data_IF_486627942182
#
_entry.id   IF_486627942182
#
_cell.length_a   1.000
_cell.length_b   1.000
_cell.length_c   1.000
_cell.angle_alpha   90.00
_cell.angle_beta   90.00
_cell.angle_gamma   90.00
#
_symmetry.space_group_name_H-M   'P 1'
#
loop_
_entity.id
_entity.type
_entity.pdbx_description
1 polymer ?
#
# COMPACT_ATOMS: atom_id res chain seq x y z
N UNK A 1 30.39 -34.24 42.12
CA UNK A 1 30.07 -32.85 42.81
C UNK A 1 30.42 -32.43 41.82
N UNK A 2 28.79 -32.14 41.33
CA UNK A 2 28.50 -30.49 40.27
C UNK A 2 29.02 -29.73 40.44
N UNK A 3 29.46 -28.48 40.23
CA UNK A 3 29.75 -27.17 40.49
C UNK A 3 29.15 -26.52 38.96
N UNK A 4 28.11 -25.59 39.19
CA UNK A 4 27.91 -24.60 38.65
C UNK A 4 27.94 -23.42 38.45
N UNK A 5 28.85 -22.78 37.79
CA UNK A 5 29.28 -21.65 37.58
C UNK A 5 27.97 -20.56 37.66
N UNK A 6 27.94 -19.38 38.52
CA UNK A 6 26.92 -18.74 37.91
C UNK A 6 26.60 -17.45 37.11
N UNK A 7 25.35 -17.74 36.58
CA UNK A 7 25.12 -16.53 35.70
C UNK A 7 25.37 -14.69 36.04
N UNK A 8 25.52 -14.11 35.06
CA UNK A 8 26.05 -12.92 35.25
C UNK A 8 24.23 -11.73 35.35
N UNK A 9 23.96 -11.35 36.14
CA UNK A 9 22.83 -10.23 36.45
C UNK A 9 23.20 -9.28 35.83
N UNK A 10 22.37 -8.64 34.83
CA UNK A 10 22.47 -7.91 33.98
C UNK A 10 21.35 -6.91 34.46
N UNK A 11 22.65 -5.12 35.28
CA UNK A 11 22.32 -4.36 35.76
C UNK A 11 21.64 -3.26 34.85
N UNK A 12 20.38 -2.77 34.73
CA UNK A 12 20.30 -2.12 34.03
C UNK A 12 20.20 -0.39 35.04
N UNK A 13 20.80 -0.06 34.17
CA UNK A 13 21.24 1.57 34.77
C UNK A 13 20.67 2.54 34.20
N UNK A 14 19.60 2.96 35.22
CA UNK A 14 18.35 3.91 34.97
C UNK A 14 19.41 5.42 34.69
N UNK A 15 19.58 5.65 33.55
CA UNK A 15 20.10 7.15 33.27
C UNK A 15 18.64 8.27 33.13
N UNK A 16 18.70 8.88 34.20
CA UNK A 16 17.93 9.76 34.25
C UNK A 16 18.20 11.48 33.56
N UNK A 17 18.15 11.60 32.12
CA UNK A 17 18.33 12.51 31.48
C UNK A 17 17.07 13.26 31.63
N UNK A 18 16.90 14.54 32.22
CA UNK A 18 16.01 15.91 32.40
C UNK A 18 16.29 16.78 31.43
N UNK A 19 15.21 16.61 30.14
CA UNK A 19 14.71 17.41 29.23
C UNK A 19 13.85 18.15 29.94
N UNK A 20 13.99 19.47 30.40
CA UNK A 20 13.14 20.65 30.87
C UNK A 20 13.52 21.94 29.62
N UNK A 21 12.49 22.00 28.70
CA UNK A 21 12.66 22.68 27.64
C UNK A 21 11.69 23.23 27.18
N UNK A 22 11.20 24.87 28.06
CA UNK A 22 10.26 25.72 27.54
C UNK A 22 9.96 25.53 25.97
N UNK A 23 8.67 24.74 25.30
CA UNK A 23 8.20 25.15 24.28
C UNK A 23 7.36 25.82 24.49
N UNK A 24 7.70 27.19 24.29
CA UNK A 24 6.15 28.52 24.17
C UNK A 24 5.84 27.90 22.72
N UNK A 25 4.27 28.49 23.67
CA UNK A 25 3.43 28.39 22.23
C UNK A 25 3.68 29.15 21.43
N UNK A 26 4.05 28.64 20.17
CA UNK A 26 4.15 28.98 18.30
C UNK A 26 2.62 28.77 17.86
N UNK A 27 1.82 30.55 18.13
CA UNK A 27 0.35 30.50 17.71
C UNK A 27 1.15 30.22 15.74
N UNK A 28 0.83 29.14 14.81
CA UNK A 28 0.83 28.77 13.72
C UNK A 28 -0.38 29.65 13.07
N UNK A 29 -0.60 30.57 12.38
CA UNK A 29 -1.30 31.43 11.86
C UNK A 29 -2.23 30.74 10.89
N UNK A 30 -3.00 30.65 10.77
CA UNK A 30 -4.51 30.26 9.89
C UNK A 30 -4.10 31.14 8.23
N UNK A 31 -3.30 29.88 8.00
CA UNK A 31 -3.87 30.49 6.47
C UNK A 31 -5.31 30.21 6.11
N UNK A 32 -5.77 30.77 5.32
CA UNK A 32 -6.88 31.14 4.60
C UNK A 32 -6.82 29.99 3.43
N UNK A 33 -6.77 29.13 3.24
CA UNK A 33 -6.52 28.17 2.15
C UNK A 33 -8.02 27.75 1.70
N UNK A 34 -8.68 28.57 0.89
CA UNK A 34 -10.38 28.58 0.05
C UNK A 34 -10.68 27.14 -0.26
N UNK A 35 -12.02 27.08 0.14
CA UNK A 35 -12.38 26.00 0.15
C UNK A 35 -12.64 24.56 -0.69
N UNK A 36 -11.38 24.19 -0.70
CA UNK A 36 -11.13 22.84 -1.00
C UNK A 36 -11.86 21.54 -0.44
N UNK A 37 -12.38 20.58 -0.68
CA UNK A 37 -13.01 19.65 -0.29
C UNK A 37 -11.89 18.80 0.51
N UNK A 38 -11.19 19.14 1.93
CA UNK A 38 -9.89 18.81 2.54
C UNK A 38 -9.81 17.58 3.25
N UNK A 39 -9.05 17.25 3.02
CA UNK A 39 -8.85 15.81 3.32
C UNK A 39 -8.67 15.61 4.93
N UNK A 40 -8.47 17.00 5.62
CA UNK A 40 -8.67 17.20 6.80
C UNK A 40 -10.11 17.43 7.53
N UNK A 41 -11.01 16.74 6.72
CA UNK A 41 -12.26 16.56 7.64
C UNK A 41 -12.83 15.61 7.78
N UNK A 42 -11.89 14.21 7.05
CA UNK A 42 -12.01 12.81 7.27
C UNK A 42 -11.70 12.69 8.69
N UNK A 43 -12.60 11.98 9.54
CA UNK A 43 -12.50 11.83 10.78
C UNK A 43 -11.30 10.53 11.18
N UNK A 44 -10.93 10.27 12.41
CA UNK A 44 -9.58 9.73 12.65
C UNK A 44 -10.68 7.85 12.86
N UNK A 45 -11.60 8.34 12.84
CA UNK A 45 -12.39 6.69 13.16
C UNK A 45 -12.53 6.16 11.61
N UNK A 46 -13.32 7.00 10.58
CA UNK A 46 -13.64 6.96 9.70
C UNK A 46 -12.45 6.17 8.78
N UNK A 47 -11.07 6.94 9.15
CA UNK A 47 -9.94 6.46 8.63
C UNK A 47 -9.58 5.01 8.83
N UNK A 48 -9.99 4.65 10.14
CA UNK A 48 -10.01 3.73 11.19
C UNK A 48 -10.58 2.22 10.32
N UNK A 49 -12.15 2.92 10.37
CA UNK A 49 -13.38 2.10 9.89
C UNK A 49 -12.88 1.73 8.30
N UNK A 50 -12.41 2.78 7.47
CA UNK A 50 -11.74 2.36 6.11
C UNK A 50 -11.00 1.24 6.01
N UNK A 51 -10.07 1.54 6.89
CA UNK A 51 -8.78 0.55 6.90
C UNK A 51 -8.98 -1.24 7.27
N UNK A 52 -9.74 -1.30 8.01
CA UNK A 52 -10.94 -2.11 8.57
C UNK A 52 -11.42 -3.17 8.50
N UNK A 53 -11.94 -2.30 6.96
CA UNK A 53 -12.74 -3.00 6.09
C UNK A 53 -12.12 -3.30 4.87
N UNK A 54 -11.25 -2.76 4.85
CA UNK A 54 -10.10 -3.16 3.33
C UNK A 54 -9.46 -4.57 4.08
N UNK A 55 -8.97 -4.49 5.11
CA UNK A 55 -8.38 -5.91 5.64
C UNK A 55 -9.63 -6.80 5.57
N UNK A 56 -10.76 -6.82 5.83
CA UNK A 56 -11.84 -7.35 5.95
C UNK A 56 -12.19 -8.05 4.46
N UNK A 57 -11.77 -6.94 3.16
CA UNK A 57 -12.40 -7.47 1.93
C UNK A 57 -10.96 -8.09 1.65
N UNK A 58 -9.47 -7.83 1.53
CA UNK A 58 -9.01 -8.90 1.56
C UNK A 58 -8.20 -9.98 1.75
N UNK A 59 -9.32 -10.41 3.62
CA UNK A 59 -9.19 -11.13 3.79
C UNK A 59 -10.39 -12.47 3.25
N UNK A 60 -11.32 -12.02 2.78
CA UNK A 60 -12.32 -12.53 1.84
C UNK A 60 -12.15 -13.19 0.76
N UNK A 61 -11.10 -11.62 -0.26
CA UNK A 61 -10.44 -12.30 -1.25
C UNK A 61 -9.74 -13.63 -1.07
N UNK A 62 -9.13 -13.69 -0.04
CA UNK A 62 -8.13 -14.45 -0.11
C UNK A 62 -8.62 -15.83 0.24
N UNK A 63 -9.88 -16.16 0.70
CA UNK A 63 -10.64 -17.21 0.84
C UNK A 63 -11.52 -17.71 -0.45
N UNK A 64 -11.68 -16.80 -0.96
CA UNK A 64 -12.70 -17.00 -2.89
C UNK A 64 -11.67 -17.00 -3.53
N UNK A 65 -10.13 -16.14 -3.31
CA UNK A 65 -9.52 -17.23 -4.57
C UNK A 65 -8.57 -18.49 -4.24
N UNK A 66 -8.95 -19.07 -3.34
CA UNK A 66 -8.21 -19.98 -2.64
C UNK A 66 -8.82 -21.74 -3.86
N UNK A 67 -10.39 -21.10 -4.20
CA UNK A 67 -10.88 -21.71 -4.99
C UNK A 67 -11.28 -21.17 -6.18
N UNK A 68 -12.08 -20.27 -6.16
CA UNK A 68 -11.76 -19.22 -7.69
C UNK A 68 -11.40 -17.84 -7.35
N UNK A 69 -10.33 -17.35 -8.13
CA UNK A 69 -9.78 -16.35 -7.99
C UNK A 69 -10.70 -15.31 -9.19
N UNK A 70 -11.28 -15.64 -9.93
CA UNK A 70 -12.32 -14.83 -10.67
C UNK A 70 -13.41 -14.20 -9.91
N UNK A 71 -13.88 -15.08 -9.21
CA UNK A 71 -14.87 -14.99 -8.13
C UNK A 71 -14.39 -13.50 -7.32
N UNK A 72 -13.57 -13.88 -6.55
CA UNK A 72 -12.71 -13.36 -5.73
C UNK A 72 -12.58 -11.91 -6.43
N UNK A 73 -12.16 -11.74 -7.57
CA UNK A 73 -12.17 -10.47 -8.62
C UNK A 73 -13.04 -9.94 -8.64
N UNK A 74 -14.42 -10.29 -9.60
CA UNK A 74 -15.96 -9.74 -8.71
C UNK A 74 -16.38 -9.15 -7.71
N UNK A 75 -16.03 -10.03 -6.52
CA UNK A 75 -16.29 -9.61 -4.93
C UNK A 75 -15.27 -8.60 -4.78
N UNK A 76 -14.33 -8.77 -4.97
CA UNK A 76 -13.25 -6.91 -4.83
C UNK A 76 -13.70 -5.93 -5.35
N UNK A 77 -14.10 -6.16 -7.12
CA UNK A 77 -15.10 -4.82 -7.71
C UNK A 77 -16.10 -4.88 -7.00
N UNK A 78 -17.15 -5.35 -6.46
CA UNK A 78 -18.28 -5.16 -5.87
C UNK A 78 -18.07 -4.39 -4.71
N UNK A 79 -16.99 -4.95 -3.80
CA UNK A 79 -16.76 -4.38 -2.39
C UNK A 79 -16.78 -2.95 -2.54
N UNK A 80 -15.23 -2.46 -3.14
CA UNK A 80 -14.83 -1.30 -3.77
C UNK A 80 -15.41 -0.53 -3.96
N UNK A 81 -16.08 -0.35 -5.15
CA UNK A 81 -17.52 0.22 -5.64
C UNK A 81 -18.28 0.63 -4.95
N UNK A 82 -18.96 -0.46 -3.41
CA UNK A 82 -19.20 -0.07 -2.30
C UNK A 82 -18.87 0.99 -1.67
N UNK A 83 -17.60 0.78 -0.88
CA UNK A 83 -16.82 1.48 -0.63
C UNK A 83 -16.48 2.92 -0.96
N UNK A 84 -16.06 3.25 -1.90
CA UNK A 84 -15.97 4.44 -3.03
C UNK A 84 -17.25 5.45 -3.01
N UNK A 85 -18.33 4.72 -3.36
CA UNK A 85 -19.45 5.27 -3.38
C UNK A 85 -20.03 6.17 -1.76
N UNK A 86 -19.68 5.48 -0.75
CA UNK A 86 -20.34 5.11 0.01
C UNK A 86 -20.07 5.33 1.47
N UNK A 87 -18.55 5.02 1.66
CA UNK A 87 -17.57 5.42 2.97
C UNK A 87 -17.37 6.85 2.88
N UNK A 88 -17.25 7.46 4.34
CA UNK A 88 -17.06 8.91 4.44
C UNK A 88 -15.79 9.09 4.29
N UNK A 89 -14.83 8.38 4.27
CA UNK A 89 -13.26 8.43 3.84
C UNK A 89 -12.79 7.87 2.79
N UNK A 90 -13.38 7.73 2.08
CA UNK A 90 -13.47 7.67 0.33
C UNK A 90 -12.47 8.35 -0.50
N UNK A 91 -11.50 7.88 -1.07
CA UNK A 91 -10.88 9.21 -1.88
C UNK A 91 -11.44 9.90 -2.63
N UNK A 92 -12.80 9.57 -2.95
CA UNK A 92 -13.32 10.52 -3.93
C UNK A 92 -13.46 11.69 -3.82
N UNK A 93 -13.58 12.77 -4.20
CA UNK A 93 -14.23 14.18 -3.96
C UNK A 93 -16.23 14.18 -3.73
N UNK A 94 -16.36 15.20 -2.65
CA UNK A 94 -17.72 15.14 -2.77
C UNK A 94 -18.69 15.17 -3.92
N UNK A 95 -18.08 16.09 -5.09
CA UNK A 95 -18.27 16.19 -6.52
C UNK A 95 -18.60 14.82 -7.41
N UNK A 96 -17.29 14.12 -7.45
CA UNK A 96 -17.28 12.61 -7.91
C UNK A 96 -17.80 11.78 -6.82
N UNK A 97 -18.26 11.72 -5.88
CA UNK A 97 -18.89 10.68 -5.06
C UNK A 97 -20.63 10.75 -5.59
N UNK A 98 -21.05 12.17 -5.96
CA UNK A 98 -22.46 12.02 -6.16
C UNK A 98 -22.83 11.48 -7.79
N UNK A 99 -21.83 11.25 -8.57
CA UNK A 99 -21.28 10.89 -9.60
C UNK A 99 -21.32 9.57 -9.67
N UNK A 100 -20.78 9.10 -8.88
CA UNK A 100 -19.99 7.72 -8.77
C UNK A 100 -20.92 6.60 -9.65
N UNK A 101 -20.33 5.85 -10.82
CA UNK A 101 -20.72 5.03 -11.40
C UNK A 101 -19.83 3.69 -11.28
N UNK A 102 -19.17 3.76 -10.18
CA UNK A 102 -18.23 2.10 -9.87
C UNK A 102 -16.35 2.74 -10.72
N UNK A 103 -15.43 1.82 -10.30
CA UNK A 103 -14.40 1.92 -10.56
C UNK A 103 -13.95 1.06 -12.37
N UNK A 104 -13.35 2.10 -12.89
CA UNK A 104 -12.96 1.09 -13.97
C UNK A 104 -11.80 -0.07 -13.41
N UNK A 105 -12.35 -0.88 -13.78
CA UNK A 105 -11.56 -1.98 -13.63
C UNK A 105 -11.66 -2.82 -14.68
N UNK A 106 -10.60 -3.92 -15.24
CA UNK A 106 -10.33 -4.60 -16.62
C UNK A 106 -11.13 -6.14 -15.76
N UNK A 107 -11.74 -6.77 -16.90
CA UNK A 107 -11.70 -8.14 -16.75
C UNK A 107 -10.94 -9.13 -16.17
N UNK A 108 -10.81 -10.05 -15.46
CA UNK A 108 -10.05 -11.17 -14.64
C UNK A 108 -9.46 -11.94 -15.84
N UNK A 109 -7.96 -11.56 -15.86
CA UNK A 109 -7.23 -12.63 -16.46
C UNK A 109 -6.17 -13.79 -16.01
N UNK A 110 -6.61 -14.43 -15.73
CA UNK A 110 -5.48 -15.76 -14.97
C UNK A 110 -3.69 -15.66 -15.45
N UNK A 111 -3.53 -15.61 -16.53
CA UNK A 111 -2.19 -15.04 -17.06
C UNK A 111 -1.49 -13.90 -16.53
N UNK A 112 -1.91 -12.76 -15.60
CA UNK A 112 -1.38 -11.96 -14.60
C UNK A 112 -1.26 -12.58 -13.34
N UNK A 113 -1.88 -13.63 -12.79
CA UNK A 113 -1.82 -14.28 -11.43
C UNK A 113 -0.38 -15.32 -11.35
N UNK A 114 0.26 -14.80 -10.39
CA UNK A 114 1.96 -15.82 -10.62
C UNK A 114 2.06 -15.72 -8.92
N UNK A 115 3.04 -17.00 -8.53
CA UNK A 115 3.26 -17.55 -7.51
C UNK A 115 5.28 -17.23 -7.69
N UNK A 116 5.34 -16.41 -6.43
CA UNK A 116 6.76 -15.26 -6.69
C UNK A 116 7.91 -15.73 -5.74
N UNK A 117 8.38 -16.35 -5.36
CA UNK A 117 9.61 -16.42 -4.27
C UNK A 117 10.04 -14.91 -4.06
N UNK A 118 10.30 -14.39 -3.35
CA UNK A 118 11.08 -12.90 -2.69
C UNK A 118 13.01 -13.03 -2.88
N UNK A 119 12.96 -13.00 -4.23
CA UNK A 119 14.73 -12.95 -3.98
C UNK A 119 15.48 -11.84 -2.90
N UNK A 120 16.61 -12.01 -2.71
CA UNK A 120 17.05 -10.95 -1.61
C UNK A 120 18.16 -9.69 -2.62
N UNK A 121 17.63 -9.61 -4.25
CA UNK A 121 18.37 -8.93 -4.92
C UNK A 121 17.82 -7.52 -4.84
N UNK A 122 18.70 -6.39 -4.29
CA UNK A 122 18.95 -5.09 -3.95
C UNK A 122 18.32 -5.07 -2.54
N UNK A 123 19.04 -6.27 -1.46
CA UNK A 123 18.09 -5.85 0.02
C UNK A 123 18.73 -4.59 0.44
N UNK A 124 18.48 -4.41 1.63
CA UNK A 124 18.45 -3.21 2.37
C UNK A 124 18.80 -2.15 1.77
N UNK A 125 18.58 -1.47 0.59
CA UNK A 125 18.66 -0.28 -0.17
C UNK A 125 17.37 0.42 0.47
N UNK A 126 17.54 1.80 0.74
CA UNK A 126 16.57 2.81 1.01
C UNK A 126 16.17 3.47 0.16
N UNK A 127 14.85 3.97 0.47
CA UNK A 127 13.86 4.70 -0.50
C UNK A 127 13.24 5.88 0.27
N UNK A 128 13.45 7.22 0.21
CA UNK A 128 12.86 7.94 1.07
C UNK A 128 12.08 8.98 0.01
N UNK A 129 10.46 8.87 0.71
CA UNK A 129 9.53 9.70 -0.62
C UNK A 129 9.18 10.76 0.60
N UNK A 130 9.37 11.81 0.16
CA UNK A 130 8.42 13.25 0.85
C UNK A 130 6.91 13.05 0.22
N UNK A 131 6.16 13.18 1.68
CA UNK A 131 4.89 13.22 1.17
C UNK A 131 4.47 14.92 2.02
N UNK A 132 3.32 15.23 1.35
CA UNK A 132 2.93 16.43 1.68
C UNK A 132 2.05 16.50 3.47
N UNK A 133 1.77 16.03 3.99
CA UNK A 133 0.80 15.19 5.10
C UNK A 133 1.89 14.36 6.23
N UNK A 134 3.05 13.26 5.36
CA UNK A 134 3.08 12.25 6.66
C UNK A 134 4.70 12.86 6.70
N UNK A 135 4.92 14.26 5.95
CA UNK A 135 6.53 14.33 6.34
C UNK A 135 7.27 13.32 5.23
N UNK A 136 8.40 12.83 5.70
CA UNK A 136 9.44 12.03 5.44
C UNK A 136 9.36 10.80 5.84
N UNK A 137 8.62 9.66 4.22
CA UNK A 137 8.31 8.49 4.75
C UNK A 137 9.50 7.23 4.42
N UNK A 138 9.92 6.35 5.12
CA UNK A 138 11.12 5.65 4.78
C UNK A 138 10.50 4.31 4.53
N UNK A 139 11.02 3.89 3.23
CA UNK A 139 10.94 2.33 2.84
C UNK A 139 12.47 1.87 2.91
N UNK A 140 12.78 0.37 3.13
CA UNK A 140 14.03 -0.39 3.09
C UNK A 140 13.16 -1.28 1.89
N UNK A 141 14.26 -1.82 0.90
CA UNK A 141 13.78 -2.44 -0.09
C UNK A 141 14.27 -4.20 0.66
N UNK A 142 12.76 -5.15 0.47
CA UNK A 142 13.43 -6.20 1.02
C UNK A 142 13.87 -7.42 0.10
N UNK A 143 13.79 -7.02 -1.33
CA UNK A 143 14.11 -7.91 -2.48
C UNK A 143 13.63 -7.50 -3.61
N UNK A 144 13.40 -8.65 -4.83
CA UNK A 144 13.21 -8.38 -5.72
C UNK A 144 12.43 -9.44 -6.21
N UNK A 145 11.09 -9.43 -6.88
CA UNK A 145 9.72 -10.52 -7.37
C UNK A 145 10.60 -9.83 -8.99
N UNK A 146 10.93 -11.70 -9.05
CA UNK A 146 11.62 -11.58 -10.98
C UNK A 146 10.21 -12.32 -11.54
N UNK A 147 9.45 -11.12 -12.50
CA UNK A 147 7.76 -11.72 -12.81
C UNK A 147 8.16 -12.60 -14.28
N UNK A 148 8.15 -13.42 -14.60
CA UNK A 148 8.45 -14.08 -15.91
C UNK A 148 7.72 -13.33 -16.79
N UNK A 149 8.34 -13.10 -18.55
CA UNK A 149 8.04 -11.92 -19.15
C UNK A 149 7.74 -10.37 -19.13
N UNK A 150 7.35 -10.19 -17.75
CA UNK A 150 7.09 -8.92 -17.44
C UNK A 150 8.37 -7.66 -16.99
N UNK A 151 9.55 -8.82 -16.35
CA UNK A 151 10.36 -8.30 -15.88
C UNK A 151 10.61 -8.08 -14.22
N UNK A 152 11.44 -6.80 -13.57
CA UNK A 152 11.46 -6.97 -12.20
C UNK A 152 10.70 -6.14 -11.15
N UNK A 153 10.25 -6.18 -10.10
CA UNK A 153 9.54 -5.19 -9.68
C UNK A 153 10.40 -5.23 -8.06
N UNK A 154 10.57 -3.71 -7.54
CA UNK A 154 11.63 -4.14 -5.80
C UNK A 154 9.97 -4.43 -4.98
N UNK A 155 10.32 -4.83 -4.09
CA UNK A 155 9.31 -4.92 -2.64
C UNK A 155 10.22 -4.22 -1.36
N UNK A 156 8.99 -3.53 -1.40
CA UNK A 156 9.58 -2.52 0.07
C UNK A 156 9.37 -3.06 0.87
N UNK A 157 9.52 -2.73 2.32
CA UNK A 157 8.80 -2.29 3.46
C UNK A 157 8.89 -1.07 4.18
N UNK A 158 8.11 -0.62 4.53
CA UNK A 158 7.92 0.97 5.56
C UNK A 158 8.77 0.31 6.28
N UNK A 159 9.80 1.19 6.51
CA UNK A 159 10.71 1.77 7.90
C UNK A 159 10.25 2.65 9.02
N UNK A 160 8.78 1.93 9.70
CA UNK A 160 8.18 3.10 10.41
C UNK A 160 7.36 1.87 11.84
N UNK A 161 6.56 2.54 12.56
CA UNK A 161 6.08 2.13 13.66
C UNK A 161 4.77 1.04 12.72
N UNK A 162 3.96 1.04 11.81
CA UNK A 162 3.26 0.36 11.46
C UNK A 162 3.80 -0.95 10.50
N UNK A 163 4.97 -0.20 10.15
CA UNK A 163 5.76 -1.57 8.90
C UNK A 163 4.85 -2.06 7.96
N UNK A 164 4.84 -3.12 7.29
CA UNK A 164 4.60 -3.90 6.21
C UNK A 164 5.08 -3.59 4.43
N UNK A 165 4.63 -3.99 4.06
CA UNK A 165 5.19 -4.37 2.46
C UNK A 165 4.42 -3.63 1.42
N UNK A 166 5.21 -2.89 0.72
CA UNK A 166 4.62 -2.26 0.02
C UNK A 166 5.34 -2.18 -1.69
N UNK A 167 4.53 -2.66 -2.77
CA UNK A 167 5.00 -2.83 -4.08
C UNK A 167 3.91 -2.15 -5.05
N UNK A 168 4.47 -0.66 -5.35
CA UNK A 168 3.98 -0.07 -6.36
C UNK A 168 4.40 -0.22 -7.66
N UNK A 169 3.85 0.05 -8.50
CA UNK A 169 4.58 -0.35 -9.65
C UNK A 169 3.78 0.83 -11.30
N UNK A 170 4.89 1.02 -12.34
CA UNK A 170 4.77 1.54 -13.64
C UNK A 170 4.67 0.84 -14.66
N UNK A 171 3.35 0.49 -15.38
CA UNK A 171 3.66 -0.32 -17.13
C UNK A 171 3.72 0.85 -17.74
N UNK A 172 3.95 -0.27 -19.48
CA UNK A 172 3.77 0.77 -20.63
C UNK A 172 2.78 1.43 -20.56
N UNK A 173 0.86 1.14 -20.07
CA UNK A 173 0.20 2.07 -20.47
C UNK A 173 0.03 3.08 -19.16
N UNK A 174 0.79 3.24 -18.81
CA UNK A 174 0.49 4.31 -17.95
C UNK A 174 0.95 5.82 -17.94
N UNK A 175 -0.49 6.30 -17.76
CA UNK A 175 -0.66 7.83 -18.59
C UNK A 175 -1.05 7.78 -20.17
N UNK A 176 -1.09 6.64 -20.76
CA UNK A 176 -2.11 6.61 -21.71
C UNK A 176 -3.58 6.60 -21.69
N UNK A 177 -4.29 7.25 -22.97
CA UNK A 177 -5.73 7.29 -22.90
C UNK A 177 -6.30 5.71 -22.70
N UNK A 178 -6.92 5.38 -21.63
CA UNK A 178 -7.73 4.15 -21.49
C UNK A 178 -6.54 3.33 -21.01
N UNK A 179 -5.43 3.73 -20.58
CA UNK A 179 -4.33 2.88 -19.89
C UNK A 179 -4.85 3.18 -18.27
N UNK A 180 -3.06 2.71 -17.83
CA UNK A 180 -3.28 2.80 -16.44
C UNK A 180 -2.94 4.13 -15.78
N UNK A 181 -3.61 4.53 -14.68
CA UNK A 181 -2.81 6.18 -14.04
C UNK A 181 -1.19 6.10 -14.14
N UNK A 182 -1.10 7.50 -14.48
CA UNK A 182 0.19 8.08 -15.07
C UNK A 182 1.29 7.94 -14.00
N UNK A 183 0.67 8.05 -12.78
CA UNK A 183 1.47 7.78 -11.67
C UNK A 183 1.85 6.06 -10.69
N UNK A 184 1.25 5.61 -11.43
CA UNK A 184 1.43 3.89 -10.95
C UNK A 184 0.21 3.57 -10.40
N UNK A 185 0.44 2.50 -10.25
CA UNK A 185 -0.81 1.28 -9.47
C UNK A 185 0.02 0.60 -8.08
N UNK A 186 -0.57 -0.05 -6.89
CA UNK A 186 -0.55 -1.02 -5.80
C UNK A 186 -0.81 -2.10 -6.50
N UNK A 187 0.61 -2.97 -6.14
CA UNK A 187 0.36 -4.44 -6.18
C UNK A 187 -0.02 -4.76 -5.43
N UNK A 188 0.57 -4.69 -4.19
CA UNK A 188 0.82 -4.87 -2.93
C UNK A 188 1.13 -3.69 -2.07
N UNK A 189 0.04 -3.88 -1.05
CA UNK A 189 -0.19 -2.85 0.20
C UNK A 189 -0.69 -3.24 1.46
N UNK A 190 0.26 -4.04 2.20
CA UNK A 190 -0.22 -4.36 3.58
C UNK A 190 -0.66 -3.59 4.18
N UNK A 191 -0.21 -2.31 4.88
CA UNK A 191 -0.19 -1.23 5.03
C UNK A 191 -1.34 -0.72 5.33
N UNK A 192 -2.31 -0.63 3.97
CA UNK A 192 -3.60 -0.53 4.13
C UNK A 192 -4.57 -1.97 3.51
N UNK A 193 -4.16 -3.39 3.67
CA UNK A 193 -3.97 -4.65 3.99
C UNK A 193 -4.79 -4.84 2.69
N UNK A 194 -3.92 -4.69 1.54
CA UNK A 194 -3.85 -5.29 0.09
C UNK A 194 -2.44 -6.32 -0.06
N UNK A 195 -3.09 -7.29 0.32
CA UNK A 195 -2.14 -8.45 0.11
C UNK A 195 -2.85 -9.88 0.21
N UNK A 196 -2.49 -10.91 -1.16
CA UNK A 196 -2.95 -12.33 -1.40
C UNK A 196 -2.90 -13.42 -0.69
N UNK A 197 -1.88 -13.26 0.06
CA UNK A 197 -1.25 -14.04 0.34
C UNK A 197 0.27 -14.72 0.48
N UNK A 198 0.67 -15.41 1.04
CA UNK A 198 2.38 -16.19 0.66
C UNK A 198 1.93 -17.89 0.58
N UNK A 199 2.19 -18.46 0.34
CA UNK A 199 2.48 -20.51 -0.31
C UNK A 199 3.24 -20.58 0.36
N UNK A 200 3.41 -21.99 1.43
CA UNK A 200 4.29 -22.53 1.90
C UNK A 200 4.87 -21.74 3.17
N UNK A 201 6.30 -21.98 3.64
CA UNK A 201 7.06 -21.49 4.54
C UNK A 201 8.81 -21.05 4.58
N UNK A 202 9.03 -20.29 4.98
CA UNK A 202 10.71 -20.51 4.79
C UNK A 202 11.19 -19.37 3.61
N UNK A 203 12.29 -19.85 3.12
CA UNK A 203 13.12 -18.86 2.01
C UNK A 203 11.96 -19.49 0.67
N UNK A 204 11.46 -20.59 0.29
CA UNK A 204 10.63 -21.21 -0.91
C UNK A 204 9.67 -20.50 -0.83
N UNK A 205 9.35 -19.86 0.18
CA UNK A 205 7.80 -19.24 0.28
C UNK A 205 7.35 -18.26 -1.06
N UNK A 206 6.54 -18.38 -1.68
CA UNK A 206 5.46 -17.48 -2.62
C UNK A 206 4.81 -16.50 -2.01
N UNK A 207 5.22 -15.28 -2.95
CA UNK A 207 3.99 -14.52 -2.46
C UNK A 207 3.19 -14.56 -3.75
N UNK A 208 1.75 -14.55 -3.20
CA UNK A 208 1.21 -14.45 -4.82
C UNK A 208 0.55 -13.33 -4.90
N UNK A 209 0.71 -12.97 -6.04
CA UNK A 209 1.18 -11.93 -6.91
C UNK A 209 0.46 -11.44 -8.28
N UNK A 210 -0.85 -10.88 -7.82
CA UNK A 210 -2.02 -10.77 -8.99
C UNK A 210 -2.54 -9.52 -9.33
N UNK A 211 -2.02 -9.12 -10.52
CA UNK A 211 -2.20 -7.74 -11.18
C UNK A 211 -3.55 -7.67 -11.46
N UNK A 212 -4.17 -8.31 -11.22
CA UNK A 212 -6.03 -8.23 -11.55
C UNK A 212 -6.63 -7.36 -10.38
N UNK A 213 -6.16 -7.35 -9.28
CA UNK A 213 -6.30 -6.39 -8.12
C UNK A 213 -5.12 -5.49 -7.87
N UNK A 214 -4.41 -5.13 -8.76
CA UNK A 214 -4.10 -3.96 -8.90
C UNK A 214 -4.93 -2.83 -9.06
N UNK A 215 -4.67 -1.55 -7.97
CA UNK A 215 -5.25 -0.57 -7.97
C UNK A 215 -4.17 0.84 -7.82
N UNK A 216 -5.16 2.09 -8.03
CA UNK A 216 -4.81 2.86 -8.11
C UNK A 216 -4.93 4.04 -6.47
N UNK A 217 -3.99 5.01 -6.29
CA UNK A 217 -3.79 5.50 -5.16
C UNK A 217 -4.52 6.34 -5.06
N UNK A 218 -4.75 7.00 -3.69
CA UNK A 218 -5.42 7.83 -3.28
C UNK A 218 -5.75 9.09 -4.17
N UNK A 219 -4.44 9.30 -4.57
CA UNK A 219 -3.97 10.85 -5.49
C UNK A 219 -4.60 10.93 -6.68
N UNK A 220 -4.92 9.74 -7.13
CA UNK A 220 -5.39 9.63 -8.68
C UNK A 220 -7.49 9.87 -8.55
N UNK A 221 -7.79 10.22 -7.51
CA UNK A 221 -8.78 10.31 -7.35
C UNK A 221 -9.32 11.82 -6.82
N UNK A 222 -8.35 12.30 -5.94
CA UNK A 222 -8.19 14.14 -5.42
C UNK A 222 -6.68 14.32 -4.76
N UNK A 223 -6.60 15.13 -5.52
CA UNK A 223 -4.79 15.52 -5.77
C UNK A 223 -5.01 16.02 -4.58
N UNK A 224 -5.80 16.04 -3.46
CA UNK A 224 -5.08 16.20 -1.72
C UNK A 224 -4.59 15.59 -1.10
N UNK A 225 -4.47 13.64 -1.72
CA UNK A 225 -4.25 12.92 -1.27
C UNK A 225 -2.41 13.40 -1.17
N UNK A 226 -1.52 12.79 -0.37
CA UNK A 226 -0.22 12.55 -0.84
C UNK A 226 0.16 10.66 -0.66
N UNK A 227 0.41 10.26 -1.69
CA UNK A 227 0.86 9.12 -2.07
C UNK A 227 2.13 8.91 -2.40
N UNK A 228 2.90 7.61 -1.46
CA UNK A 228 3.94 7.24 -2.52
C UNK A 228 4.11 6.36 -3.93
N UNK A 229 4.80 6.70 -4.85
CA UNK A 229 4.62 6.90 -6.41
C UNK A 229 5.81 5.61 -6.74
N UNK A 230 5.36 4.66 -7.97
CA UNK A 230 6.47 3.68 -8.18
C UNK A 230 7.92 4.57 -8.53
N UNK A 231 8.70 4.01 -8.18
CA UNK A 231 10.01 4.54 -8.27
C UNK A 231 10.52 4.35 -9.88
N UNK A 232 12.05 4.27 -10.30
CA UNK A 232 12.32 3.64 -11.49
C UNK A 232 12.99 2.15 -10.83
N UNK A 233 12.98 1.85 -10.03
CA UNK A 233 13.34 0.19 -10.13
C UNK A 233 11.63 -0.76 -9.99
N UNK A 234 10.48 -0.09 -10.11
CA UNK A 234 9.31 -0.35 -10.16
C UNK A 234 8.35 0.21 -11.43
N UNK A 235 9.27 0.08 -12.45
CA UNK A 235 8.85 0.12 -13.86
C UNK A 235 9.22 -0.57 -14.79
N UNK A 236 7.83 -1.50 -15.17
CA UNK A 236 7.33 -2.32 -16.58
C UNK A 236 7.38 -1.66 -17.39
N UNK A 237 8.48 -2.43 -18.75
CA UNK A 237 8.59 -2.30 -20.37
C UNK A 237 7.42 -2.63 -20.78
N UNK A 238 6.41 -3.29 -20.34
CA UNK A 238 5.59 -3.92 -20.69
C UNK A 238 3.77 -3.25 -20.92
N UNK A 239 3.40 -3.92 -21.07
CA UNK A 239 2.16 -3.15 -20.82
C UNK A 239 1.03 -4.04 -19.80
N UNK A 240 0.08 -3.83 -18.66
CA UNK A 240 -0.68 -4.92 -17.84
C UNK A 240 -1.98 -4.17 -18.19
N UNK A 241 -2.55 -4.84 -18.63
CA UNK A 241 -4.14 -4.37 -18.85
C UNK A 241 -5.15 -5.01 -18.47
N UNK A 242 -4.94 -5.25 -17.09
CA UNK A 242 -5.74 -5.72 -15.96
C UNK A 242 -5.53 -4.92 -14.99
N UNK A 243 -6.57 -5.15 -13.60
CA UNK A 243 -6.91 -4.20 -12.65
C UNK A 243 -7.34 -2.64 -13.44
N UNK A 244 -7.33 -2.06 -11.83
CA UNK A 244 -7.75 -0.77 -12.19
C UNK A 244 -7.49 0.24 -13.34
N UNK A 245 -8.24 1.05 -14.21
CA UNK A 245 -8.08 1.40 -15.10
C UNK A 245 -7.78 2.89 -14.95
N UNK A 246 -7.62 3.88 -15.67
CA UNK A 246 -7.55 5.48 -15.76
C UNK A 246 -8.45 6.08 -16.60
#
# INVERSE_FOLDING_TARGET
MDARAPRPEARFAAGKAGYAGDMADQDFGSTDFGAQDSVADISAVDIADWRLRTFALYANVRKIAAEDPAEAHSYWRQERDRMFGTHPASPLTAAAKSSFGGLKTADYDPIYRFHIPLTNEGAGREMNVETGTDGLVRFVRLGTFDLPELGQLAVWKLNGYGGGIFVPFRDATAGQPGGSYGAGRYLLDTIKGAFHGVQGSGPEAEFVVDFNFAYNPSCAYNEAWACPLAGPSNRLAVEIPVGELY
#
